data_IF_952089110251
#
_entry.id   IF_952089110251
#
_cell.length_a   1.000
_cell.length_b   1.000
_cell.length_c   1.000
_cell.angle_alpha   90.00
_cell.angle_beta   90.00
_cell.angle_gamma   90.00
#
_symmetry.space_group_name_H-M   'P 1'
#
loop_
_entity.id
_entity.type
_entity.pdbx_description
1 polymer ?
#
# COMPACT_ATOMS: atom_id res chain seq x y z
N UNK A 1 -11.08 -12.14 -11.06
CA UNK A 1 -10.20 -11.34 -11.84
C UNK A 1 -10.92 -10.03 -11.42
N UNK A 2 -10.26 -9.37 -10.28
CA UNK A 2 -11.07 -8.22 -9.84
C UNK A 2 -10.52 -7.19 -10.19
N UNK A 3 -11.17 -6.28 -11.02
CA UNK A 3 -10.57 -5.07 -11.67
C UNK A 3 -10.72 -3.90 -10.54
N UNK A 4 -9.66 -3.36 -10.36
CA UNK A 4 -9.60 -2.88 -9.56
C UNK A 4 -9.49 -1.30 -9.82
N UNK A 5 -10.88 -0.34 -10.63
CA UNK A 5 -10.93 0.48 -11.34
C UNK A 5 -10.60 1.91 -10.53
N UNK A 6 -9.72 2.13 -11.17
CA UNK A 6 -8.90 3.92 -10.85
C UNK A 6 -7.53 3.46 -10.85
N UNK A 7 -7.00 3.95 -12.12
CA UNK A 7 -5.34 4.23 -12.15
C UNK A 7 -5.06 5.39 -11.83
N UNK A 8 -4.48 5.72 -11.02
CA UNK A 8 -3.24 6.39 -10.30
C UNK A 8 -2.05 6.50 -10.70
N UNK A 9 -1.06 7.72 -10.71
CA UNK A 9 -0.40 7.64 -11.14
C UNK A 9 0.81 8.30 -10.04
N UNK A 10 2.39 7.46 -9.88
CA UNK A 10 2.85 7.93 -9.21
C UNK A 10 4.24 8.25 -9.51
N UNK A 11 5.37 9.56 -9.94
CA UNK A 11 5.99 9.95 -10.53
C UNK A 11 7.35 9.38 -9.53
N UNK A 12 8.57 8.86 -9.43
CA UNK A 12 9.25 7.91 -9.18
C UNK A 12 11.11 9.32 -9.84
N UNK A 13 11.26 10.64 -8.66
CA UNK A 13 12.51 11.02 -9.81
C UNK A 13 13.68 10.64 -9.81
N UNK A 14 13.69 9.82 -9.07
CA UNK A 14 15.03 8.96 -9.01
C UNK A 14 15.09 8.57 -10.26
N UNK A 15 14.03 7.84 -10.65
CA UNK A 15 13.86 6.87 -12.12
C UNK A 15 13.58 7.61 -13.39
N UNK A 16 12.88 8.73 -13.11
CA UNK A 16 12.37 9.56 -14.46
C UNK A 16 11.16 8.76 -14.70
N UNK A 17 10.14 8.09 -14.05
CA UNK A 17 9.77 6.83 -14.36
C UNK A 17 8.23 7.23 -13.18
N UNK A 18 7.04 7.08 -14.00
CA UNK A 18 5.57 6.97 -13.67
C UNK A 18 5.41 5.67 -13.20
N UNK A 19 5.05 5.38 -12.35
CA UNK A 19 4.14 3.69 -12.15
C UNK A 19 2.75 4.27 -11.60
N UNK A 20 1.68 3.17 -12.38
CA UNK A 20 0.49 2.92 -12.09
C UNK A 20 0.17 2.01 -11.13
N UNK A 21 -0.85 3.04 -10.12
CA UNK A 21 -1.23 2.51 -9.03
C UNK A 21 -2.59 1.91 -8.91
N UNK A 22 -3.15 0.96 -8.95
CA UNK A 22 -4.80 0.77 -8.78
C UNK A 22 -5.18 1.84 -7.09
N UNK A 23 -6.82 1.86 -7.10
CA UNK A 23 -7.54 2.60 -6.10
C UNK A 23 -6.86 1.86 -4.46
N UNK A 24 -6.46 0.57 -4.27
CA UNK A 24 -5.66 -0.30 -3.09
C UNK A 24 -4.61 0.56 -3.22
N UNK A 25 -3.81 0.93 -3.84
CA UNK A 25 -2.28 1.08 -3.61
C UNK A 25 -2.47 2.31 -3.55
N UNK A 26 -3.48 3.21 -4.14
CA UNK A 26 -3.36 4.87 -3.63
C UNK A 26 -3.39 4.69 -1.97
N UNK A 27 -4.47 4.07 -1.65
CA UNK A 27 -5.31 4.06 -0.17
C UNK A 27 -4.09 3.57 0.80
N UNK A 28 -3.32 2.52 0.18
CA UNK A 28 -2.04 1.92 0.96
C UNK A 28 -1.68 3.43 1.49
N UNK A 29 -1.11 4.34 0.74
CA UNK A 29 -0.04 5.43 0.59
C UNK A 29 -0.70 6.49 1.71
N UNK A 30 -1.91 7.08 1.35
CA UNK A 30 -2.79 7.78 1.80
C UNK A 30 -2.97 7.42 3.10
N UNK A 31 -2.96 6.13 3.58
CA UNK A 31 -2.83 6.05 4.94
C UNK A 31 -1.62 5.94 5.72
N UNK A 32 -0.52 5.96 5.14
CA UNK A 32 0.90 5.41 5.53
C UNK A 32 1.30 6.94 5.91
N UNK A 33 0.79 8.03 5.24
CA UNK A 33 1.07 9.33 4.53
C UNK A 33 0.46 9.85 5.80
N UNK A 34 -0.90 9.66 6.67
CA UNK A 34 -1.36 10.07 7.83
C UNK A 34 -0.78 9.80 8.93
N UNK A 35 0.16 8.63 9.36
CA UNK A 35 0.91 7.80 10.56
C UNK A 35 1.73 6.27 9.47
N UNK A 36 2.86 6.42 10.31
CA UNK A 36 3.17 5.12 10.60
C UNK A 36 1.99 3.93 10.96
N UNK A 37 2.07 2.56 10.10
CA UNK A 37 1.34 1.59 10.89
C UNK A 37 1.63 0.36 10.84
N UNK A 38 1.58 -0.41 11.45
CA UNK A 38 1.93 -2.07 11.09
C UNK A 38 0.82 -2.77 10.24
N UNK A 39 1.59 -3.98 9.94
CA UNK A 39 0.49 -4.22 8.41
C UNK A 39 -0.28 -4.98 9.49
N UNK A 40 -0.69 -5.41 10.54
CA UNK A 40 -2.47 -5.89 10.93
C UNK A 40 -2.84 -4.68 10.67
N UNK A 41 -2.77 -3.19 11.47
CA UNK A 41 -3.71 -1.93 11.47
C UNK A 41 -3.99 -1.77 9.99
N UNK A 42 -2.79 -1.62 8.79
CA UNK A 42 -3.30 -1.31 7.38
C UNK A 42 -4.10 -2.09 7.20
N UNK A 43 -3.80 -3.32 7.15
CA UNK A 43 -4.81 -4.73 6.48
C UNK A 43 -6.38 -4.20 7.09
N UNK A 44 -6.26 -3.92 8.44
CA UNK A 44 -7.66 -3.64 9.05
C UNK A 44 -8.31 -2.25 8.66
N UNK A 45 -7.65 -1.75 8.19
CA UNK A 45 -8.16 -0.01 8.04
C UNK A 45 -8.56 -0.36 6.41
N UNK A 46 -8.09 -0.52 5.54
CA UNK A 46 -8.06 -1.59 4.12
C UNK A 46 -9.50 -2.16 4.39
N UNK A 47 -9.75 -3.19 4.82
CA UNK A 47 -10.34 -4.32 5.25
C UNK A 47 -12.05 -3.25 4.91
N UNK A 48 -11.97 -2.47 6.22
CA UNK A 48 -12.72 -1.56 6.55
C UNK A 48 -13.38 -0.77 5.96
N UNK A 49 -12.52 -0.20 5.05
CA UNK A 49 -12.61 1.42 3.93
C UNK A 49 -13.33 0.39 2.40
N UNK A 50 -12.75 -0.56 2.09
CA UNK A 50 -13.26 -1.19 1.09
C UNK A 50 -14.25 -2.64 1.06
N UNK A 51 -14.65 -2.72 2.30
CA UNK A 51 -15.94 -3.69 2.84
C UNK A 51 -15.25 -5.24 2.62
N UNK A 52 -13.38 -5.83 2.76
CA UNK A 52 -13.37 -6.61 2.46
C UNK A 52 -13.44 -7.84 3.81
N UNK A 53 -13.18 -8.98 3.07
CA UNK A 53 -12.75 -9.78 4.24
C UNK A 53 -11.26 -9.90 4.61
N UNK A 54 -10.91 -9.28 5.94
CA UNK A 54 -9.48 -9.89 6.59
C UNK A 54 -9.21 -11.43 6.54
N UNK A 55 -8.23 -11.73 5.72
CA UNK A 55 -7.97 -13.19 5.69
C UNK A 55 -6.24 -13.00 5.50
N UNK A 56 -5.84 -14.32 5.46
CA UNK A 56 -4.44 -14.14 5.41
C UNK A 56 -4.09 -14.39 4.11
N UNK A 57 -4.80 -14.21 2.92
CA UNK A 57 -4.54 -14.29 1.34
C UNK A 57 -4.74 -12.57 1.11
N UNK A 58 -5.56 -12.16 2.05
CA UNK A 58 -5.25 -10.18 1.82
C UNK A 58 -4.14 -10.29 2.63
N UNK A 59 -3.68 -10.12 3.81
CA UNK A 59 -2.85 -9.85 4.34
C UNK A 59 -1.60 -10.09 3.38
N UNK A 60 -1.16 -11.34 2.63
CA UNK A 60 0.24 -12.01 2.26
C UNK A 60 -0.08 -10.37 0.96
N UNK A 61 -1.40 -10.42 -0.29
CA UNK A 61 -1.19 -9.19 -1.07
C UNK A 61 -1.20 -7.90 -0.79
N UNK A 62 -0.94 -7.47 0.70
CA UNK A 62 -0.99 -6.13 1.37
C UNK A 62 0.37 -6.03 1.46
N UNK A 63 1.52 -7.04 1.95
CA UNK A 63 2.45 -7.34 2.25
C UNK A 63 3.43 -7.10 1.05
N UNK A 64 2.95 -7.79 0.20
CA UNK A 64 3.63 -8.52 -1.40
C UNK A 64 4.01 -6.81 -1.98
N UNK A 65 2.32 -5.84 -1.93
CA UNK A 65 2.59 -4.58 -2.31
C UNK A 65 3.01 -3.32 -1.59
N UNK A 66 3.31 -3.62 -0.39
CA UNK A 66 4.59 -2.84 0.44
C UNK A 66 5.81 -3.03 0.51
N UNK A 67 5.99 -4.66 0.12
CA UNK A 67 7.67 -4.55 -0.71
C UNK A 67 7.97 -3.98 -1.77
N UNK A 68 6.88 -4.12 -2.81
CA UNK A 68 6.95 -3.60 -4.33
C UNK A 68 7.01 -2.08 -3.84
N UNK A 69 6.60 -1.43 -3.23
CA UNK A 69 6.74 0.01 -2.86
C UNK A 69 7.72 0.47 -2.33
N UNK A 70 8.35 -0.07 -1.19
CA UNK A 70 9.68 0.03 -0.44
C UNK A 70 10.54 -0.15 -2.15
N UNK A 71 10.90 -1.50 -2.82
CA UNK A 71 11.70 -1.20 -3.36
C UNK A 71 11.08 -0.03 -4.88
N UNK A 72 10.22 0.59 -4.67
CA UNK A 72 10.16 2.06 -5.89
C UNK A 72 10.44 3.36 -4.93
N UNK A 73 10.83 3.21 -3.66
CA UNK A 73 11.31 4.19 -2.97
C UNK A 73 9.75 5.03 -2.43
N UNK A 74 8.28 4.60 -2.57
CA UNK A 74 7.39 5.39 -1.72
C UNK A 74 7.13 5.16 -0.51
N UNK A 75 7.42 3.83 -0.18
CA UNK A 75 7.30 3.41 1.78
C UNK A 75 8.48 3.15 2.35
N UNK A 76 9.04 3.39 3.53
CA UNK A 76 10.42 2.25 4.07
C UNK A 76 9.81 2.22 5.33
N UNK A 77 9.95 0.92 5.68
CA UNK A 77 9.97 0.30 7.36
C UNK A 77 10.73 1.41 8.21
N UNK A 78 9.83 1.53 9.57
CA UNK A 78 10.28 2.36 10.20
C UNK A 78 10.38 0.89 11.53
N UNK A 79 12.25 1.23 11.87
CA UNK A 79 12.52 0.51 13.11
C UNK A 79 12.49 0.57 14.36
N UNK A 80 11.37 0.92 14.86
CA UNK A 80 11.28 1.47 16.19
C UNK A 80 11.83 0.86 17.47
N UNK A 81 13.35 1.61 17.45
CA UNK A 81 14.16 1.34 18.50
C UNK A 81 13.72 1.75 19.70
N UNK A 82 13.72 1.16 20.61
CA UNK A 82 13.74 2.06 21.96
C UNK A 82 14.70 2.82 22.93
#
# INVERSE_FOLDING_TARGET
MVDWDGEFTVFQPAAGKTHFLNEMGLQVLILLDQSPATLERLCQLLAEHFSLLLDESFMQQIQQTLHRFEALGLVAYVNFSQ
#
